data_IF_815652948060
#
_entry.id   IF_815652948060
#
_cell.length_a   1.000
_cell.length_b   1.000
_cell.length_c   1.000
_cell.angle_alpha   90.00
_cell.angle_beta   90.00
_cell.angle_gamma   90.00
#
_symmetry.space_group_name_H-M   'P 1'
#
loop_
_entity.id
_entity.type
_entity.pdbx_description
1 polymer ?
#
# COMPACT_ATOMS: atom_id res chain seq x y z
N UNK A 1 28.79 -3.72 68.26
CA UNK A 1 27.67 -3.91 68.52
C UNK A 1 27.19 -2.53 68.32
N UNK A 2 25.88 -2.60 67.26
CA UNK A 2 24.88 -1.52 67.44
C UNK A 2 24.89 0.21 67.35
N UNK A 3 24.86 0.55 66.51
CA UNK A 3 23.35 0.55 66.54
C UNK A 3 23.27 1.46 65.01
N UNK A 4 22.47 0.60 64.15
CA UNK A 4 21.34 1.63 62.88
C UNK A 4 20.22 1.93 63.89
N UNK A 5 19.96 3.22 63.34
CA UNK A 5 18.88 3.82 63.55
C UNK A 5 18.69 5.56 63.47
N UNK A 6 18.50 5.79 61.63
CA UNK A 6 17.68 6.79 61.46
C UNK A 6 17.59 6.75 59.96
N UNK A 7 16.40 6.14 60.05
CA UNK A 7 15.86 5.84 58.50
C UNK A 7 14.73 6.81 58.61
N UNK A 8 14.30 7.21 57.40
CA UNK A 8 12.86 7.72 56.63
C UNK A 8 12.76 9.13 56.74
N UNK A 9 13.91 10.06 56.78
CA UNK A 9 13.61 11.67 57.06
C UNK A 9 12.93 12.25 55.42
N UNK A 10 13.66 12.00 53.96
CA UNK A 10 14.05 13.05 53.46
C UNK A 10 13.87 12.06 52.10
N UNK A 11 12.81 10.98 51.60
CA UNK A 11 12.44 10.68 50.41
C UNK A 11 10.97 11.04 50.74
N UNK A 12 10.60 11.93 51.09
CA UNK A 12 8.62 12.40 50.91
C UNK A 12 8.42 13.36 49.38
N UNK A 13 8.98 14.25 49.15
CA UNK A 13 8.07 15.22 48.31
C UNK A 13 9.23 15.14 46.60
N UNK A 14 9.44 14.35 46.42
CA UNK A 14 9.88 14.51 44.84
C UNK A 14 8.72 13.32 43.89
N UNK A 15 8.02 12.46 44.74
CA UNK A 15 6.22 12.15 44.01
C UNK A 15 5.45 12.79 43.68
N UNK A 16 5.58 14.14 44.01
CA UNK A 16 4.54 14.98 43.74
C UNK A 16 4.56 16.71 43.17
N UNK A 17 5.59 15.70 41.55
CA UNK A 17 5.72 16.35 40.27
C UNK A 17 4.44 15.09 39.42
N UNK A 18 3.46 14.86 40.30
CA UNK A 18 1.97 14.99 39.20
C UNK A 18 1.85 15.95 38.14
N UNK A 19 2.76 16.11 37.59
CA UNK A 19 2.49 17.05 36.59
C UNK A 19 1.48 16.40 35.29
N UNK A 20 0.25 16.54 36.11
CA UNK A 20 -1.18 16.60 34.97
C UNK A 20 -0.30 17.59 33.51
N UNK A 21 0.51 16.96 32.86
CA UNK A 21 0.37 17.94 31.73
C UNK A 21 -0.80 18.15 31.07
N UNK A 22 -0.81 19.89 30.90
CA UNK A 22 -2.60 20.57 30.84
C UNK A 22 -3.20 19.54 29.73
N UNK A 23 -4.19 18.96 29.56
CA UNK A 23 -4.96 18.02 28.43
C UNK A 23 -5.09 18.76 27.37
N UNK A 24 -3.97 18.52 26.27
CA UNK A 24 -4.18 19.21 24.78
C UNK A 24 -5.45 18.49 24.39
N UNK A 25 -5.94 19.27 23.85
CA UNK A 25 -7.23 18.43 22.94
C UNK A 25 -6.74 18.41 21.91
N UNK A 26 -7.82 17.09 21.17
CA UNK A 26 -7.37 16.52 19.82
C UNK A 26 -7.22 17.71 18.71
N UNK A 27 -8.02 18.72 18.70
CA UNK A 27 -7.62 19.92 17.58
C UNK A 27 -5.76 20.36 17.95
N UNK A 28 -6.02 20.50 18.79
CA UNK A 28 -4.46 21.59 19.08
C UNK A 28 -3.54 20.33 18.44
N UNK A 29 -3.49 18.94 18.75
CA UNK A 29 -2.82 18.24 18.30
C UNK A 29 -2.55 18.08 16.77
N UNK A 30 -3.68 18.31 16.60
CA UNK A 30 -3.88 18.29 14.60
C UNK A 30 -2.79 19.37 14.32
N UNK A 31 -3.37 20.99 15.04
CA UNK A 31 -2.05 22.09 14.54
C UNK A 31 -0.87 21.47 14.43
N UNK A 32 -0.45 20.77 15.83
CA UNK A 32 0.98 20.73 15.93
C UNK A 32 1.38 19.24 15.95
N UNK A 33 2.13 19.10 14.40
CA UNK A 33 2.25 18.09 14.07
C UNK A 33 3.56 17.12 15.00
N UNK A 34 4.35 18.22 15.62
CA UNK A 34 5.72 17.39 16.05
C UNK A 34 5.33 17.23 17.42
N UNK A 35 4.78 17.77 18.11
CA UNK A 35 3.96 17.68 19.13
C UNK A 35 3.29 16.49 19.33
N UNK A 36 2.73 16.04 18.08
CA UNK A 36 1.30 15.04 17.85
C UNK A 36 2.44 13.64 17.33
N UNK A 37 3.54 13.81 16.99
CA UNK A 37 4.22 12.23 16.75
C UNK A 37 5.19 12.14 17.43
N UNK A 38 5.81 13.29 18.85
CA UNK A 38 6.20 12.66 19.82
C UNK A 38 5.68 12.37 21.36
N UNK A 39 4.20 12.61 21.47
CA UNK A 39 3.43 11.80 21.98
C UNK A 39 3.01 10.70 21.90
N UNK A 40 2.35 10.88 20.28
CA UNK A 40 1.93 9.26 19.80
C UNK A 40 3.22 8.00 19.79
N UNK A 41 4.23 8.73 19.34
CA UNK A 41 5.26 7.41 19.81
C UNK A 41 5.49 6.78 21.17
N UNK A 42 5.38 8.03 21.92
CA UNK A 42 5.11 7.51 23.23
C UNK A 42 4.28 6.76 23.78
N UNK A 43 2.78 7.59 24.02
CA UNK A 43 1.64 6.35 24.09
C UNK A 43 1.51 4.95 23.40
N UNK A 44 1.74 4.96 21.96
CA UNK A 44 1.99 3.92 21.05
C UNK A 44 3.20 2.61 21.71
N UNK A 45 4.17 3.34 22.51
CA UNK A 45 5.94 2.43 23.06
C UNK A 45 4.60 1.86 24.62
N UNK A 46 4.17 2.97 25.49
CA UNK A 46 3.86 2.47 26.91
C UNK A 46 1.98 1.93 26.68
N UNK A 47 1.70 2.50 25.88
CA UNK A 47 -0.06 1.64 26.25
C UNK A 47 -0.82 2.40 26.76
N UNK A 48 -0.28 3.68 27.17
CA UNK A 48 -1.08 4.15 28.24
C UNK A 48 -2.39 4.81 27.54
N UNK A 49 -3.47 5.05 28.27
CA UNK A 49 -4.88 5.53 28.23
C UNK A 49 -4.96 6.97 28.47
N UNK A 50 -4.04 8.05 28.70
CA UNK A 50 -4.44 8.91 29.28
C UNK A 50 -5.02 9.84 28.82
N UNK A 51 -5.84 11.14 29.00
CA UNK A 51 -6.58 12.10 28.18
C UNK A 51 -5.51 12.73 27.26
N UNK A 52 -3.91 12.91 27.04
CA UNK A 52 -3.36 13.21 26.22
C UNK A 52 -3.59 11.64 25.38
N UNK A 53 -3.02 10.48 25.61
CA UNK A 53 -3.02 9.77 24.68
C UNK A 53 -4.05 9.25 24.00
N UNK A 54 -5.40 9.39 24.45
CA UNK A 54 -6.47 9.63 23.58
C UNK A 54 -6.70 10.27 22.66
N UNK A 55 -6.27 11.49 23.10
CA UNK A 55 -6.47 12.85 21.96
C UNK A 55 -5.04 12.67 21.03
N UNK A 56 -3.96 12.57 21.04
CA UNK A 56 -2.80 12.10 19.83
C UNK A 56 -3.36 10.82 19.32
N UNK A 57 -3.64 9.98 20.23
CA UNK A 57 -4.28 8.71 19.34
C UNK A 57 -5.29 9.12 18.00
N UNK A 58 -6.31 9.80 18.33
CA UNK A 58 -7.58 10.17 17.74
C UNK A 58 -6.68 11.47 16.60
N UNK A 59 -6.25 12.13 17.08
CA UNK A 59 -5.31 13.11 16.61
C UNK A 59 -4.97 12.79 15.13
N UNK A 60 -3.91 11.91 15.37
CA UNK A 60 -3.28 11.08 14.33
C UNK A 60 -4.07 10.21 13.32
N UNK A 61 -5.04 9.50 14.00
CA UNK A 61 -5.97 8.71 13.42
C UNK A 61 -6.58 9.72 12.24
N UNK A 62 -7.33 10.85 12.55
CA UNK A 62 -7.46 12.25 11.77
C UNK A 62 -6.70 12.66 10.69
N UNK A 63 -5.48 12.72 10.92
CA UNK A 63 -4.50 13.37 10.49
C UNK A 63 -4.04 12.51 9.02
N UNK A 64 -3.97 10.79 9.38
CA UNK A 64 -4.09 10.13 8.48
C UNK A 64 -4.85 9.71 7.55
N UNK A 65 -6.43 9.86 7.87
CA UNK A 65 -7.51 9.60 7.57
C UNK A 65 -7.47 11.19 6.27
N UNK A 66 -7.40 12.10 7.12
CA UNK A 66 -7.60 13.43 5.79
C UNK A 66 -6.40 13.36 5.06
N UNK A 67 -5.16 12.43 4.97
CA UNK A 67 -4.22 12.74 4.03
C UNK A 67 -4.30 11.54 3.53
N UNK A 68 -5.36 10.59 3.66
CA UNK A 68 -4.97 9.32 2.84
C UNK A 68 -6.36 9.66 1.01
N UNK A 69 -4.87 8.90 0.31
CA UNK A 69 -5.66 8.98 -0.66
C UNK A 69 -7.63 8.66 -1.10
N UNK A 70 -7.85 9.35 -1.89
CA UNK A 70 -9.38 9.42 -2.02
C UNK A 70 -9.51 7.46 -2.69
N UNK A 71 -10.47 6.85 -1.85
CA UNK A 71 -10.93 5.54 -2.35
C UNK A 71 -11.44 5.27 -3.51
N UNK A 72 -10.20 4.92 -4.71
CA UNK A 72 -11.01 4.27 -6.17
C UNK A 72 -12.04 2.96 -6.14
N UNK A 73 -13.13 3.51 -6.37
CA UNK A 73 -14.06 2.30 -6.77
C UNK A 73 -13.41 1.23 -7.68
N UNK A 74 -12.60 1.95 -8.48
CA UNK A 74 -12.04 0.75 -9.51
C UNK A 74 -11.78 -0.86 -9.33
N UNK A 75 -10.84 -1.64 -10.07
CA UNK A 75 -10.12 -2.75 -10.05
C UNK A 75 -9.05 -2.50 -9.43
N UNK A 76 -8.36 -3.08 -8.38
CA UNK A 76 -6.97 -2.96 -7.26
C UNK A 76 -5.99 -2.61 -8.20
N UNK A 77 -5.68 -1.43 -8.40
CA UNK A 77 -4.75 -1.81 -9.76
C UNK A 77 -3.66 -1.51 -8.65
N UNK A 78 -3.07 -1.46 -7.54
CA UNK A 78 -1.89 -1.81 -6.72
C UNK A 78 -1.70 -3.07 -7.11
N UNK A 79 -2.39 -3.65 -7.03
CA UNK A 79 -2.57 -5.69 -7.23
C UNK A 79 -2.05 -6.32 -8.60
N UNK A 80 -2.84 -5.52 -9.49
CA UNK A 80 -2.15 -6.04 -10.96
C UNK A 80 -0.88 -4.82 -10.98
N UNK A 81 -0.45 -4.21 -10.78
CA UNK A 81 0.76 -3.36 -11.14
C UNK A 81 1.69 -4.36 -10.79
N UNK A 82 1.58 -5.28 -9.66
CA UNK A 82 2.57 -6.33 -9.16
C UNK A 82 2.26 -7.25 -9.47
N UNK A 83 1.19 -7.74 -10.40
CA UNK A 83 0.95 -8.88 -11.22
C UNK A 83 1.87 -9.09 -12.09
N UNK A 84 2.58 -10.15 -12.62
CA UNK A 84 3.64 -10.59 -13.64
C UNK A 84 2.70 -11.36 -14.55
N UNK A 85 2.40 -10.89 -15.29
CA UNK A 85 1.44 -10.93 -16.44
C UNK A 85 1.79 -11.26 -17.69
N UNK A 86 2.72 -10.79 -17.82
CA UNK A 86 3.37 -11.33 -19.17
C UNK A 86 4.33 -12.43 -19.32
N UNK A 87 3.36 -13.84 -19.69
CA UNK A 87 4.10 -15.28 -19.42
C UNK A 87 3.12 -15.87 -21.21
N UNK A 88 3.09 -17.55 -20.85
CA UNK A 88 1.75 -17.56 -21.73
C UNK A 88 0.75 -18.34 -21.27
N UNK A 89 -0.36 -18.22 -22.40
CA UNK A 89 -1.34 -17.91 -21.76
C UNK A 89 -2.56 -18.90 -22.87
N UNK A 90 -3.47 -20.05 -22.38
CA UNK A 90 -4.23 -20.50 -23.55
C UNK A 90 -5.47 -19.78 -23.09
N UNK A 91 -5.88 -19.22 -24.77
CA UNK A 91 -6.96 -18.59 -24.86
C UNK A 91 -7.80 -19.13 -25.70
N UNK A 92 -9.28 -18.80 -25.64
CA UNK A 92 -10.51 -18.93 -26.77
C UNK A 92 -10.65 -17.69 -27.53
N UNK A 93 -10.69 -17.75 -28.68
CA UNK A 93 -11.09 -17.01 -29.56
C UNK A 93 -11.60 -17.43 -30.79
N UNK A 94 -12.22 -16.73 -31.77
CA UNK A 94 -12.89 -16.92 -32.79
C UNK A 94 -12.86 -18.02 -33.55
N UNK A 95 -11.63 -18.58 -33.74
CA UNK A 95 -11.50 -19.15 -34.69
C UNK A 95 -10.59 -20.81 -33.47
N UNK A 96 -11.31 -20.64 -32.68
CA UNK A 96 -10.96 -21.56 -31.85
C UNK A 96 -9.80 -21.43 -30.01
N UNK A 97 -9.38 -22.59 -29.83
CA UNK A 97 -8.02 -22.62 -28.91
C UNK A 97 -6.86 -22.19 -29.33
N UNK A 98 -6.04 -21.05 -28.91
CA UNK A 98 -4.91 -21.06 -28.92
C UNK A 98 -3.81 -20.99 -28.14
N UNK A 99 -2.59 -21.08 -28.00
CA UNK A 99 -1.58 -20.33 -27.40
C UNK A 99 -0.64 -19.18 -27.58
N UNK A 100 -1.13 -17.78 -27.07
CA UNK A 100 -0.31 -16.91 -26.96
C UNK A 100 0.90 -16.77 -25.87
N UNK A 101 2.27 -16.71 -26.42
CA UNK A 101 3.13 -16.21 -25.87
C UNK A 101 3.54 -15.11 -25.42
N UNK A 102 4.16 -14.08 -24.19
CA UNK A 102 4.86 -12.89 -24.37
C UNK A 102 5.86 -13.26 -24.74
N UNK A 103 6.59 -11.78 -25.48
CA UNK A 103 8.23 -11.99 -25.74
C UNK A 103 9.07 -12.55 -24.39
N UNK A 104 10.36 -12.62 -24.65
CA UNK A 104 11.11 -13.12 -23.88
C UNK A 104 11.60 -11.79 -23.26
N UNK A 105 11.76 -10.59 -23.79
CA UNK A 105 12.17 -9.23 -23.36
C UNK A 105 10.96 -8.82 -22.43
N UNK A 106 9.95 -9.52 -22.67
CA UNK A 106 8.80 -9.18 -21.20
C UNK A 106 8.52 -10.17 -19.95
N UNK A 107 8.98 -11.15 -20.50
CA UNK A 107 8.51 -12.09 -19.57
C UNK A 107 9.39 -12.39 -18.42
N UNK A 108 8.52 -11.92 -17.26
CA UNK A 108 8.69 -11.95 -16.08
C UNK A 108 8.56 -10.37 -15.12
N UNK A 109 8.58 -9.69 -16.21
CA UNK A 109 8.90 -8.56 -15.50
C UNK A 109 6.72 -8.37 -14.99
N UNK A 110 6.88 -7.30 -14.31
CA UNK A 110 5.76 -6.51 -13.71
C UNK A 110 4.71 -5.56 -15.05
N UNK A 111 4.09 -5.04 -14.59
CA UNK A 111 3.18 -3.98 -15.15
C UNK A 111 3.42 -2.37 -14.93
N UNK A 112 3.79 -2.73 -13.74
CA UNK A 112 4.97 -0.88 -12.95
C UNK A 112 6.34 -1.07 -13.78
N UNK A 113 6.99 -2.41 -13.78
CA UNK A 113 8.41 -2.17 -14.92
C UNK A 113 7.82 -1.54 -16.42
N UNK A 114 6.53 -2.06 -17.08
CA UNK A 114 6.29 -1.56 -18.15
C UNK A 114 5.58 -0.21 -18.13
N UNK A 115 4.82 0.25 -17.16
CA UNK A 115 4.38 1.55 -16.67
C UNK A 115 5.60 2.83 -16.71
N UNK A 116 6.61 2.34 -15.88
CA UNK A 116 7.62 2.93 -15.89
C UNK A 116 8.70 3.43 -17.41
N UNK A 117 8.29 2.16 -18.45
CA UNK A 117 9.42 1.98 -19.19
C UNK A 117 10.50 1.17 -19.15
N UNK A 118 10.72 0.31 -18.57
CA UNK A 118 11.58 -0.59 -18.14
C UNK A 118 11.55 -1.48 -19.03
N UNK A 119 11.47 -1.06 -20.17
CA UNK A 119 11.53 -2.28 -21.26
C UNK A 119 12.03 -2.40 -22.81
N UNK A 120 12.51 -2.74 -23.61
CA UNK A 120 12.68 -3.60 -24.94
C UNK A 120 12.34 -3.88 -25.67
N UNK A 121 11.51 -3.52 -26.98
CA UNK A 121 11.32 -4.57 -28.12
C UNK A 121 12.10 -4.25 -29.41
N UNK A 122 11.94 -4.96 -29.94
CA UNK A 122 12.45 -5.58 -31.52
C UNK A 122 11.06 -4.59 -32.47
N UNK A 123 11.35 -3.77 -33.56
CA UNK A 123 9.80 -3.99 -33.90
C UNK A 123 8.88 -5.07 -34.53
N UNK A 124 9.68 -6.31 -34.46
CA UNK A 124 8.46 -7.21 -34.92
C UNK A 124 7.73 -7.84 -33.19
N UNK A 125 8.52 -7.57 -32.04
CA UNK A 125 7.93 -7.88 -30.99
C UNK A 125 6.62 -6.83 -30.40
N UNK A 126 6.99 -5.72 -30.63
CA UNK A 126 6.09 -4.71 -31.01
C UNK A 126 4.91 -4.51 -32.17
N UNK A 127 5.49 -5.24 -33.45
CA UNK A 127 4.08 -5.09 -33.73
C UNK A 127 3.32 -6.25 -33.01
N UNK A 128 3.73 -7.80 -32.85
CA UNK A 128 2.69 -9.06 -32.36
C UNK A 128 2.02 -8.49 -31.34
N UNK A 129 2.57 -7.74 -30.64
CA UNK A 129 2.29 -6.99 -28.83
C UNK A 129 0.98 -6.40 -29.31
N UNK A 130 1.11 -5.69 -29.95
CA UNK A 130 0.09 -4.56 -30.24
C UNK A 130 -0.85 -5.50 -31.25
N UNK A 131 -0.51 -6.23 -31.75
CA UNK A 131 -2.17 -6.90 -32.86
C UNK A 131 -2.17 -8.05 -31.57
N UNK A 132 -1.58 -8.99 -30.42
CA UNK A 132 -2.14 -8.87 -29.43
C UNK A 132 -3.42 -8.70 -28.58
N UNK A 133 -2.73 -7.44 -28.02
CA UNK A 133 -3.94 -6.32 -27.29
C UNK A 133 -4.85 -6.10 -28.00
N UNK A 134 -5.10 -5.79 -29.50
CA UNK A 134 -6.50 -5.64 -30.11
C UNK A 134 -7.07 -7.03 -30.29
N UNK A 135 -6.74 -7.82 -30.56
CA UNK A 135 -7.61 -9.19 -30.55
C UNK A 135 -8.14 -9.14 -28.88
N UNK A 136 -7.30 -8.88 -27.95
CA UNK A 136 -7.85 -8.95 -26.51
C UNK A 136 -8.83 -8.33 -26.20
N UNK A 137 -9.26 -7.10 -26.89
CA UNK A 137 -10.44 -6.54 -26.84
C UNK A 137 -11.78 -7.04 -27.07
N UNK A 138 -11.68 -7.96 -28.18
CA UNK A 138 -12.69 -8.70 -28.55
C UNK A 138 -13.67 -9.05 -27.90
N UNK A 139 -14.74 -9.45 -27.68
CA UNK A 139 -15.57 -9.94 -26.47
C UNK A 139 -15.53 -11.85 -26.80
N UNK A 140 -14.84 -12.30 -27.77
CA UNK A 140 -14.86 -13.69 -27.94
C UNK A 140 -13.70 -13.99 -27.85
N UNK A 141 -13.03 -13.31 -27.03
CA UNK A 141 -11.05 -13.45 -26.60
C UNK A 141 -11.41 -13.98 -25.04
N UNK A 142 -10.78 -15.44 -24.52
CA UNK A 142 -11.36 -15.30 -23.41
C UNK A 142 -9.68 -16.49 -22.67
N UNK A 143 -9.31 -15.91 -21.92
CA UNK A 143 -8.49 -16.62 -21.00
C UNK A 143 -8.57 -17.80 -20.39
N UNK A 144 -8.20 -19.06 -20.77
CA UNK A 144 -8.43 -20.43 -20.22
C UNK A 144 -8.37 -20.22 -18.57
N UNK A 145 -9.31 -20.88 -18.05
CA UNK A 145 -9.57 -21.04 -16.34
C UNK A 145 -9.28 -19.96 -15.91
N UNK A 146 -9.67 -19.00 -16.30
CA UNK A 146 -9.59 -17.51 -15.29
C UNK A 146 -9.96 -18.06 -13.71
N UNK A 147 -9.57 -17.69 -13.05
CA UNK A 147 -10.05 -18.42 -11.44
C UNK A 147 -10.32 -17.50 -9.96
N UNK A 148 -10.05 -16.15 -10.36
CA UNK A 148 -10.70 -15.24 -9.25
C UNK A 148 -10.08 -14.11 -9.53
N UNK A 149 -9.24 -13.51 -9.84
CA UNK A 149 -9.10 -11.92 -10.69
C UNK A 149 -9.61 -12.08 -11.97
N UNK A 150 -9.24 -11.38 -12.69
CA UNK A 150 -10.12 -12.23 -13.82
C UNK A 150 -8.79 -11.58 -14.72
N UNK A 151 -8.07 -12.93 -15.23
CA UNK A 151 -6.68 -12.69 -16.16
C UNK A 151 -6.87 -11.51 -16.83
N UNK A 152 -7.74 -11.43 -18.10
CA UNK A 152 -8.61 -10.93 -19.39
C UNK A 152 -8.12 -9.84 -18.88
N UNK A 153 -9.15 -9.08 -17.35
CA UNK A 153 -8.83 -7.67 -16.73
C UNK A 153 -6.95 -7.47 -16.68
N UNK A 154 -6.55 -8.40 -16.05
CA UNK A 154 -4.84 -7.97 -15.75
C UNK A 154 -4.07 -7.56 -16.91
N UNK A 155 -4.33 -8.77 -18.28
CA UNK A 155 -4.13 -8.33 -19.39
C UNK A 155 -4.25 -7.05 -20.15
N UNK A 156 -5.94 -6.43 -20.25
CA UNK A 156 -6.47 -5.60 -20.76
C UNK A 156 -5.48 -4.46 -19.94
N UNK A 157 -5.81 -4.16 -18.43
CA UNK A 157 -4.67 -2.95 -18.14
C UNK A 157 -3.10 -2.91 -18.62
N UNK A 158 -2.69 -4.35 -18.29
CA UNK A 158 -1.22 -4.02 -19.34
C UNK A 158 -0.99 -3.68 -20.24
N UNK A 159 -2.30 -4.06 -21.38
CA UNK A 159 -2.06 -3.76 -22.81
C UNK A 159 -2.15 -1.96 -22.94
N UNK A 160 -3.13 -1.20 -21.75
CA UNK A 160 -2.97 0.12 -22.07
C UNK A 160 -1.62 1.07 -21.10
N UNK A 161 -0.52 -0.17 -20.64
CA UNK A 161 0.62 0.90 -20.42
C UNK A 161 1.54 0.47 -21.16
N UNK A 162 1.71 -0.04 -22.09
CA UNK A 162 2.68 0.25 -23.19
C UNK A 162 2.32 1.58 -23.88
N UNK A 163 3.70 2.34 -23.99
CA UNK A 163 3.77 3.45 -25.18
C UNK A 163 4.27 3.00 -26.05
N UNK A 164 3.37 2.62 -27.09
CA UNK A 164 3.85 2.10 -28.54
C UNK A 164 3.75 3.81 -29.33
#
# INVERSE_FOLDING_TARGET
>A
MKKAMVVCGVLGFVLLSGCSDEVKTRAWYMDHPKELAEVFAKCKASGDDTPNCRNAIEAQFRVKQSNAPVPTFGPDTSEMDKAQVFKSYDMTGENGRFTYSFPDSLKGKTIQEIKDGDYTLSDEEKSNLRHFCEMLDSPLTQVSRDTGRSQKKSLDYACKQFKF
#
